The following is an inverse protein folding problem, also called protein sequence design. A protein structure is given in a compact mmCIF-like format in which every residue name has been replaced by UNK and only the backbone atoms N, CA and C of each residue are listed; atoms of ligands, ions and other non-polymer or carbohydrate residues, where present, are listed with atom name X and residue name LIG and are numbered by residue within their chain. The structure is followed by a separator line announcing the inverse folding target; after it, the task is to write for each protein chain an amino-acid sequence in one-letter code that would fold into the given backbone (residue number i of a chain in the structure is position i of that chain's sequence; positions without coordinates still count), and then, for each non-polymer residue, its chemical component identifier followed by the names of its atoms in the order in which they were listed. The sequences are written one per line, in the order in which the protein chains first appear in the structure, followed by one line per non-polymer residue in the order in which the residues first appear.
data_IF_926280140540
#
_entry.id   IF_926280140540
#
_cell.length_a   1.000
_cell.length_b   1.000
_cell.length_c   1.000
_cell.angle_alpha   90.00
_cell.angle_beta   90.00
_cell.angle_gamma   90.00
#
_symmetry.space_group_name_H-M   'P 1'
#
loop_
_entity.id
_entity.type
_entity.pdbx_description
1 polymer ?
#
# COMPACT_ATOMS: atom_id res chain seq x y z
N UNK A 1 7.81 -52.01 -36.59
CA UNK A 1 8.70 -53.28 -35.93
C UNK A 1 9.04 -52.85 -34.85
N UNK A 2 9.39 -53.28 -33.46
CA UNK A 2 9.55 -53.33 -32.50
C UNK A 2 9.80 -52.13 -31.70
N UNK A 3 8.54 -52.64 -30.94
CA UNK A 3 8.43 -52.43 -29.30
C UNK A 3 9.35 -52.46 -28.08
N UNK A 4 10.17 -51.63 -27.35
CA UNK A 4 10.91 -52.14 -26.35
C UNK A 4 9.71 -51.39 -25.25
N UNK A 5 9.54 -52.22 -24.15
CA UNK A 5 9.08 -51.54 -23.27
C UNK A 5 9.99 -51.05 -22.08
N UNK A 6 10.55 -50.25 -21.89
CA UNK A 6 11.17 -50.39 -20.30
C UNK A 6 10.77 -50.15 -19.23
N UNK A 7 10.46 -51.00 -18.26
CA UNK A 7 10.40 -51.52 -16.74
C UNK A 7 10.48 -50.53 -15.52
N UNK A 8 10.33 -49.59 -15.18
CA UNK A 8 11.04 -48.41 -14.46
C UNK A 8 10.66 -49.54 -13.09
N UNK A 9 12.00 -48.83 -12.42
CA UNK A 9 12.38 -49.96 -11.07
C UNK A 9 11.55 -48.97 -9.69
N UNK A 10 10.94 -50.27 -8.88
CA UNK A 10 10.09 -50.25 -7.72
C UNK A 10 10.75 -49.42 -6.60
N UNK A 11 10.71 -48.07 -6.21
CA UNK A 11 11.22 -47.75 -4.64
C UNK A 11 10.92 -48.09 -3.54
N UNK A 12 11.37 -48.78 -2.26
CA UNK A 12 10.96 -48.96 -1.41
C UNK A 12 10.56 -47.84 -0.40
N UNK A 13 9.29 -48.51 0.50
CA UNK A 13 8.56 -47.74 1.48
C UNK A 13 9.62 -47.34 2.16
N UNK A 14 9.82 -46.11 2.93
CA UNK A 14 10.91 -45.78 4.20
C UNK A 14 9.47 -46.58 5.68
N UNK A 15 10.93 -47.30 6.35
CA UNK A 15 10.24 -47.76 7.60
C UNK A 15 9.48 -47.01 8.86
N UNK A 16 8.41 -47.29 9.24
CA UNK A 16 7.32 -46.63 10.18
C UNK A 16 8.23 -46.52 11.44
N UNK A 17 9.70 -45.75 11.78
CA UNK A 17 10.24 -45.90 13.20
C UNK A 17 8.59 -45.39 14.49
N UNK A 18 8.41 -46.56 14.79
CA UNK A 18 7.64 -46.40 16.51
C UNK A 18 8.52 -45.62 17.63
N UNK A 19 8.21 -44.13 18.03
CA UNK A 19 8.36 -44.14 19.32
C UNK A 19 8.72 -42.51 19.48
N UNK A 20 7.44 -42.20 19.78
CA UNK A 20 7.04 -40.76 20.05
C UNK A 20 6.31 -41.21 21.64
N UNK A 21 6.18 -40.41 22.64
CA UNK A 21 5.48 -40.10 23.77
C UNK A 21 4.73 -39.47 23.33
N UNK A 22 3.08 -39.59 24.31
CA UNK A 22 1.66 -38.95 24.06
C UNK A 22 1.87 -37.79 25.01
N UNK A 23 2.35 -36.34 24.78
CA UNK A 23 2.34 -35.85 25.98
C UNK A 23 2.65 -34.17 25.38
N UNK A 24 2.93 -34.02 23.74
CA UNK A 24 2.80 -32.27 23.24
C UNK A 24 2.11 -32.21 21.73
N UNK A 25 1.19 -33.26 21.42
CA UNK A 25 0.62 -32.77 20.01
C UNK A 25 -0.30 -32.10 19.96
N UNK A 26 -1.20 -31.76 21.23
CA UNK A 26 -2.24 -30.50 20.95
C UNK A 26 -2.19 -29.85 20.53
N UNK A 27 -0.80 -28.83 21.44
CA UNK A 27 -0.52 -27.66 21.02
C UNK A 27 0.15 -27.45 19.77
N UNK A 28 0.84 -28.25 18.96
CA UNK A 28 1.47 -28.39 17.76
C UNK A 28 0.44 -28.35 16.42
N UNK A 29 -1.22 -28.20 16.96
CA UNK A 29 -1.76 -29.28 15.90
C UNK A 29 -2.42 -27.67 15.53
N UNK A 30 -2.65 -26.98 16.42
CA UNK A 30 -3.39 -25.82 16.30
C UNK A 30 -2.65 -24.40 15.45
N UNK A 31 -1.14 -24.54 16.12
CA UNK A 31 0.12 -23.81 15.82
C UNK A 31 0.11 -23.88 13.90
N UNK A 32 0.32 -25.58 13.82
CA UNK A 32 0.33 -25.99 12.14
C UNK A 32 -0.57 -25.69 11.03
N UNK A 33 -2.13 -25.64 12.09
CA UNK A 33 -3.04 -25.65 11.46
C UNK A 33 -3.77 -24.22 10.60
N UNK A 34 -2.86 -23.31 11.24
CA UNK A 34 -3.41 -21.66 11.09
C UNK A 34 -2.02 -21.26 9.95
N UNK A 35 -0.88 -21.84 10.57
CA UNK A 35 0.34 -21.99 9.67
C UNK A 35 -0.33 -22.77 8.05
N UNK A 36 -0.88 -23.91 8.13
CA UNK A 36 -1.40 -24.05 6.73
C UNK A 36 -2.24 -23.63 6.15
N UNK A 37 -3.13 -23.09 6.86
CA UNK A 37 -3.94 -22.43 6.54
C UNK A 37 -3.88 -20.74 5.49
N UNK A 38 -3.07 -20.13 6.01
CA UNK A 38 -2.07 -19.14 5.45
C UNK A 38 -1.80 -19.42 4.51
N UNK A 39 -0.48 -20.28 4.50
CA UNK A 39 0.11 -21.53 3.40
C UNK A 39 -0.83 -22.07 1.90
N UNK A 40 -2.15 -22.23 2.22
CA UNK A 40 -2.75 -22.57 1.51
C UNK A 40 -3.59 -21.49 1.03
N UNK A 41 -4.02 -20.40 1.71
CA UNK A 41 -4.35 -19.19 0.67
C UNK A 41 -3.66 -18.78 0.02
N UNK A 42 -2.27 -18.88 -0.03
CA UNK A 42 -0.97 -18.43 -0.76
C UNK A 42 -0.69 -19.09 -1.83
N UNK A 43 -1.16 -20.33 -2.14
CA UNK A 43 -0.50 -21.64 -2.48
C UNK A 43 -1.25 -22.08 -3.67
N UNK A 44 -2.38 -21.77 -3.65
CA UNK A 44 -3.81 -22.37 -4.36
C UNK A 44 -4.54 -21.24 -5.02
N UNK A 45 -4.51 -20.67 -6.09
CA UNK A 45 -5.03 -20.05 -7.29
C UNK A 45 -5.25 -20.78 -8.28
N UNK A 46 -6.96 -21.35 -8.53
CA UNK A 46 -7.22 -21.58 -9.50
C UNK A 46 -7.68 -21.05 -10.79
N UNK A 47 -7.00 -21.15 -11.93
CA UNK A 47 -7.43 -20.13 -13.26
C UNK A 47 -9.10 -19.91 -13.90
N UNK A 48 -9.58 -21.25 -13.21
CA UNK A 48 -11.21 -21.11 -13.21
C UNK A 48 -12.02 -20.69 -12.82
N UNK A 49 -12.13 -19.09 -12.42
CA UNK A 49 -13.64 -19.01 -11.70
C UNK A 49 -13.97 -18.28 -12.96
N UNK A 50 -15.57 -18.25 -12.97
CA UNK A 50 -16.16 -17.16 -13.96
C UNK A 50 -16.35 -16.01 -13.44
N UNK A 51 -14.27 -15.02 -13.51
CA UNK A 51 -14.21 -13.59 -12.56
C UNK A 51 -14.75 -12.92 -13.48
N UNK A 52 -14.93 -12.81 -14.72
CA UNK A 52 -16.09 -11.77 -15.42
C UNK A 52 -17.08 -11.08 -14.76
N UNK A 53 -18.03 -11.62 -14.03
CA UNK A 53 -19.58 -11.51 -13.51
C UNK A 53 -19.04 -10.90 -11.68
N UNK A 54 -17.94 -11.71 -11.79
CA UNK A 54 -17.20 -11.05 -10.01
C UNK A 54 -16.99 -9.74 -10.29
N UNK A 55 -15.92 -9.62 -11.28
CA UNK A 55 -15.11 -8.28 -11.26
C UNK A 55 -16.24 -7.25 -11.62
N UNK A 56 -17.20 -7.17 -12.25
CA UNK A 56 -18.57 -6.36 -12.64
C UNK A 56 -19.39 -6.08 -11.28
N UNK A 57 -19.91 -7.18 -10.57
CA UNK A 57 -20.22 -6.97 -9.52
C UNK A 57 -19.53 -6.38 -8.16
N UNK A 58 -18.38 -6.84 -7.92
CA UNK A 58 -17.61 -6.23 -7.02
C UNK A 58 -17.10 -4.87 -7.75
N UNK A 59 -17.06 -4.30 -8.45
CA UNK A 59 -16.90 -2.97 -9.52
C UNK A 59 -18.53 -2.19 -8.96
N UNK A 60 -19.65 -2.96 -9.22
CA UNK A 60 -20.69 -1.95 -8.75
C UNK A 60 -21.10 -2.01 -7.69
N UNK A 61 -20.39 -3.10 -6.68
CA UNK A 61 -20.87 -2.49 -4.95
C UNK A 61 -19.66 -1.32 -4.68
N UNK A 62 -18.20 -2.11 -5.00
CA UNK A 62 -17.44 -1.15 -4.74
C UNK A 62 -17.97 0.21 -4.75
N UNK A 63 -18.49 0.56 -6.19
CA UNK A 63 -18.69 2.31 -6.40
C UNK A 63 -20.14 2.71 -5.46
N UNK A 64 -20.80 1.74 -5.36
CA UNK A 64 -22.06 2.00 -4.43
C UNK A 64 -21.54 2.41 -3.27
N UNK A 65 -21.00 1.75 -2.17
CA UNK A 65 -20.46 1.74 -1.07
C UNK A 65 -19.26 3.03 -1.53
N UNK A 66 -18.59 3.13 -1.96
CA UNK A 66 -17.93 4.97 -2.36
C UNK A 66 -18.92 5.79 -1.70
N UNK A 67 -19.86 5.63 -2.89
CA UNK A 67 -21.11 6.61 -3.09
C UNK A 67 -21.62 7.05 -2.07
N UNK A 68 -22.21 6.22 -1.35
CA UNK A 68 -22.77 6.17 -0.07
C UNK A 68 -21.59 6.71 1.00
N UNK A 69 -20.35 6.20 0.93
CA UNK A 69 -19.59 7.20 2.13
C UNK A 69 -19.13 8.48 1.68
N UNK A 70 -18.93 8.71 0.04
CA UNK A 70 -19.17 9.98 -0.39
C UNK A 70 -19.95 10.99 -0.03
N UNK A 71 -21.63 10.73 -0.15
CA UNK A 71 -22.68 11.48 0.08
C UNK A 71 -22.37 11.50 1.53
N UNK A 72 -21.90 10.85 2.45
CA UNK A 72 -22.56 10.77 4.31
C UNK A 72 -21.30 11.67 4.51
N UNK A 73 -20.03 11.47 4.64
CA UNK A 73 -19.07 12.66 4.29
C UNK A 73 -19.14 14.51 3.90
N UNK A 74 -19.88 14.09 2.38
CA UNK A 74 -19.79 15.10 2.01
C UNK A 74 -20.96 16.19 2.44
N UNK A 75 -22.05 15.75 3.25
CA UNK A 75 -23.44 16.31 3.32
C UNK A 75 -22.92 16.34 4.66
N UNK A 76 -21.89 15.65 5.46
CA UNK A 76 -21.59 16.28 7.05
C UNK A 76 -20.47 17.36 7.44
N UNK A 77 -19.49 17.42 6.15
CA UNK A 77 -18.47 17.81 6.28
C UNK A 77 -18.63 19.11 7.00
N UNK A 78 -17.41 19.78 7.47
CA UNK A 78 -17.41 20.93 8.58
C UNK A 78 -17.73 22.02 7.27
N UNK A 79 -18.20 22.72 7.48
CA UNK A 79 -18.39 24.15 6.16
C UNK A 79 -17.28 25.48 6.93
N UNK A 80 -16.49 25.52 8.02
CA UNK A 80 -15.68 26.13 8.24
C UNK A 80 -14.33 25.59 8.57
N UNK A 81 -13.88 26.17 9.29
CA UNK A 81 -12.37 25.59 9.71
C UNK A 81 -12.91 24.89 11.00
N UNK A 82 -11.92 23.94 11.50
CA UNK A 82 -12.72 23.19 12.92
C UNK A 82 -10.98 23.83 13.53
N UNK A 83 -11.42 23.02 14.96
CA UNK A 83 -10.49 23.41 16.08
C UNK A 83 -9.56 22.69 15.86
N UNK A 84 -8.06 23.03 16.36
CA UNK A 84 -6.83 22.32 15.84
C UNK A 84 -6.15 22.85 14.77
N UNK A 85 -5.14 21.62 14.14
CA UNK A 85 -4.52 21.81 13.22
C UNK A 85 -5.26 22.47 11.58
N UNK A 86 -6.07 21.86 12.01
CA UNK A 86 -7.22 22.05 10.66
C UNK A 86 -7.13 23.25 9.78
N UNK A 87 -7.21 24.59 10.92
CA UNK A 87 -7.17 25.79 10.30
C UNK A 87 -5.75 26.21 10.06
N UNK A 88 -4.71 25.89 10.48
CA UNK A 88 -3.58 25.73 9.82
C UNK A 88 -3.40 25.36 8.69
N UNK A 89 -3.49 24.05 8.15
CA UNK A 89 -3.97 23.76 7.11
C UNK A 89 -4.40 24.21 6.00
N UNK A 90 -5.43 24.27 6.67
CA UNK A 90 -6.35 25.61 5.37
C UNK A 90 -5.61 27.01 4.75
N UNK A 91 -5.41 27.20 6.28
CA UNK A 91 -4.97 28.90 5.66
C UNK A 91 -3.30 28.54 4.90
N UNK A 92 -2.95 27.45 5.47
CA UNK A 92 -1.26 27.59 4.76
C UNK A 92 -1.49 26.96 3.46
N UNK A 93 -2.29 25.86 3.10
CA UNK A 93 -2.52 25.55 1.44
C UNK A 93 -2.98 26.87 0.96
N UNK A 94 -3.93 27.64 1.23
CA UNK A 94 -4.39 28.83 0.47
C UNK A 94 -3.50 30.01 0.09
N UNK A 95 -2.60 30.00 0.97
CA UNK A 95 -1.15 31.19 0.50
C UNK A 95 -0.21 30.56 0.05
N UNK A 96 -0.08 28.77 0.15
CA UNK A 96 1.62 28.22 -0.32
C UNK A 96 2.22 28.43 0.66
N UNK A 97 1.95 28.56 2.09
CA UNK A 97 3.17 28.75 3.09
C UNK A 97 3.27 27.42 3.87
N UNK A 98 4.76 27.69 4.67
CA UNK A 98 5.12 26.30 5.20
C UNK A 98 4.33 26.62 6.70
N UNK A 99 3.62 24.65 6.83
CA UNK A 99 2.91 24.83 8.05
C UNK A 99 4.22 24.29 9.13
N UNK A 100 3.27 23.95 10.12
CA UNK A 100 4.30 23.54 11.66
C UNK A 100 5.17 21.32 10.61
N UNK A 101 6.53 21.91 11.65
CA UNK A 101 7.12 20.66 11.52
C UNK A 101 6.52 19.23 11.53
N UNK A 102 6.72 18.15 10.87
CA UNK A 102 7.35 18.29 9.54
C UNK A 102 6.78 18.35 8.57
N UNK A 103 5.38 19.38 8.10
CA UNK A 103 5.21 19.86 6.89
C UNK A 103 4.44 18.54 6.30
N UNK A 104 3.61 19.28 5.68
CA UNK A 104 2.72 17.94 4.74
C UNK A 104 2.90 18.70 3.19
N UNK A 105 3.74 18.70 2.39
CA UNK A 105 4.01 18.81 0.71
C UNK A 105 3.02 18.65 -0.24
N UNK A 106 2.62 17.49 -0.21
CA UNK A 106 1.58 16.76 -1.08
C UNK A 106 0.28 17.30 -0.66
N UNK A 107 -0.07 17.28 0.59
CA UNK A 107 -1.21 17.68 1.20
C UNK A 107 -1.41 19.24 0.82
N UNK A 108 -0.68 19.82 1.35
CA UNK A 108 -0.25 21.75 0.87
C UNK A 108 -0.90 21.95 -0.50
N UNK A 109 -0.11 21.33 -1.35
CA UNK A 109 -0.44 21.33 -2.99
C UNK A 109 -1.68 20.80 -3.88
N UNK A 110 -2.14 19.70 -3.20
CA UNK A 110 -3.43 19.35 -3.12
C UNK A 110 -4.60 20.25 -2.32
N UNK A 111 -4.71 20.30 -1.33
CA UNK A 111 -5.82 21.51 -0.91
C UNK A 111 -5.47 22.62 -1.31
N UNK A 112 -3.89 23.41 -1.96
CA UNK A 112 -4.04 24.37 -2.80
C UNK A 112 -5.21 24.23 -4.09
N UNK A 113 -4.70 23.13 -5.04
CA UNK A 113 -5.79 22.87 -5.98
C UNK A 113 -7.31 23.27 -5.62
N UNK A 114 -7.49 22.31 -4.77
CA UNK A 114 -8.87 22.32 -3.65
C UNK A 114 -9.56 23.69 -3.91
N UNK A 115 -8.82 24.28 -3.21
CA UNK A 115 -8.88 26.08 -2.85
C UNK A 115 -9.00 26.97 -3.96
N UNK A 116 -8.87 26.08 -5.17
CA UNK A 116 -8.68 27.27 -6.58
C UNK A 116 -10.03 26.99 -7.12
N UNK A 117 -11.03 26.21 -6.38
CA UNK A 117 -12.50 25.84 -6.77
C UNK A 117 -13.29 26.44 -6.25
N UNK A 118 -12.68 27.38 -4.99
CA UNK A 118 -13.88 28.15 -4.08
C UNK A 118 -14.32 29.60 -4.46
N UNK A 119 -15.60 29.80 -4.89
CA UNK A 119 -16.28 31.48 -5.44
C UNK A 119 -15.50 32.19 -4.57
N UNK A 120 -15.08 32.39 -3.29
CA UNK A 120 -14.98 33.55 -2.57
C UNK A 120 -14.15 32.61 -1.60
N UNK A 121 -13.50 33.23 -0.77
CA UNK A 121 -12.56 33.57 0.97
C UNK A 121 -13.27 32.36 1.50
N UNK A 122 -14.65 32.72 1.70
CA UNK A 122 -15.57 32.20 2.23
C UNK A 122 -15.66 30.56 2.33
N UNK A 123 -15.58 30.00 1.24
CA UNK A 123 -15.44 28.68 0.63
C UNK A 123 -14.28 28.01 0.80
N UNK A 124 -13.22 28.78 0.72
CA UNK A 124 -12.00 27.76 1.43
C UNK A 124 -11.87 27.02 1.91
N UNK A 125 -12.46 26.83 3.30
CA UNK A 125 -12.18 25.69 4.16
C UNK A 125 -13.29 24.57 4.04
N UNK A 126 -14.38 24.84 2.86
CA UNK A 126 -15.29 23.79 2.65
C UNK A 126 -14.92 23.27 1.61
N UNK A 127 -13.85 23.58 0.46
CA UNK A 127 -13.03 22.96 -0.62
C UNK A 127 -11.98 22.13 0.15
N UNK A 128 -11.50 22.65 1.03
CA UNK A 128 -10.42 22.10 1.66
C UNK A 128 -11.18 20.23 2.00
N UNK A 129 -11.90 20.74 3.09
CA UNK A 129 -12.59 19.39 3.70
C UNK A 129 -13.52 18.67 2.72
N UNK A 130 -13.86 19.44 1.54
CA UNK A 130 -14.48 18.32 0.68
C UNK A 130 -13.71 17.47 -0.11
N UNK A 131 -12.67 17.98 -0.36
CA UNK A 131 -11.49 17.21 -0.65
C UNK A 131 -11.30 16.06 0.20
N UNK A 132 -10.73 16.33 1.59
CA UNK A 132 -10.65 15.34 2.54
C UNK A 132 -11.93 14.29 2.56
N UNK A 133 -13.07 14.97 2.62
CA UNK A 133 -14.44 13.93 2.37
C UNK A 133 -14.02 13.00 1.33
N UNK A 134 -13.86 13.15 0.30
CA UNK A 134 -13.56 12.63 -1.08
C UNK A 134 -12.67 11.06 -0.98
N UNK A 135 -11.28 11.83 -0.68
CA UNK A 135 -10.19 11.28 0.24
C UNK A 135 -10.69 9.74 1.08
N UNK A 136 -11.12 10.00 1.94
CA UNK A 136 -11.81 8.91 2.68
C UNK A 136 -12.67 8.34 2.16
N UNK A 137 -13.76 8.56 1.06
CA UNK A 137 -14.67 7.58 0.49
C UNK A 137 -13.99 6.87 -0.43
N UNK A 138 -12.40 7.42 -0.83
CA UNK A 138 -11.90 6.75 -1.57
C UNK A 138 -11.23 5.48 -0.52
N UNK A 139 -10.90 5.78 -0.16
CA UNK A 139 -10.52 4.79 1.45
C UNK A 139 -11.30 3.72 1.67
N UNK A 140 -12.61 4.39 1.88
CA UNK A 140 -13.36 3.10 1.48
C UNK A 140 -13.68 2.31 0.73
N UNK A 141 -13.94 2.51 -0.42
CA UNK A 141 -13.81 1.62 -1.95
C UNK A 141 -12.30 0.99 -1.97
N UNK A 142 -11.36 1.08 -1.74
CA UNK A 142 -10.09 0.07 -1.38
C UNK A 142 -10.27 -0.39 -0.48
N UNK A 143 -10.59 0.05 0.57
CA UNK A 143 -10.89 -1.27 1.98
C UNK A 143 -12.19 -1.81 1.38
N UNK A 144 -13.26 -1.61 0.88
CA UNK A 144 -13.84 -2.88 0.37
C UNK A 144 -13.82 -3.70 -0.66
N UNK A 145 -12.80 -3.79 -1.93
CA UNK A 145 -11.99 -4.07 -2.30
C UNK A 145 -10.99 -5.18 -2.35
N UNK A 146 -10.35 -4.66 -1.13
CA UNK A 146 -9.00 -5.45 -0.03
C UNK A 146 -9.66 -6.68 0.31
N UNK A 147 -10.96 -6.45 1.23
CA UNK A 147 -12.23 -7.55 1.85
C UNK A 147 -12.56 -8.18 0.80
N UNK A 148 -13.11 -7.63 0.09
CA UNK A 148 -13.40 -8.66 -1.27
C UNK A 148 -12.63 -9.87 -1.78
N UNK A 149 -11.18 -8.84 -2.16
CA UNK A 149 -10.46 -9.74 -2.39
C UNK A 149 -10.42 -10.71 -1.70
N UNK A 150 -9.72 -10.50 -0.10
CA UNK A 150 -9.17 -11.51 1.17
C UNK A 150 -10.69 -12.75 1.47
N UNK A 151 -11.67 -12.08 1.20
CA UNK A 151 -12.71 -12.84 1.28
C UNK A 151 -12.50 -13.94 0.01
N UNK A 152 -12.60 -13.94 -1.69
CA UNK A 152 -12.34 -14.32 -2.38
C UNK A 152 -11.26 -15.29 -2.10
N UNK A 153 -10.12 -15.10 -1.48
CA UNK A 153 -8.92 -16.15 -1.36
C UNK A 153 -9.13 -17.19 -0.52
N UNK A 154 -10.10 -16.58 0.37
CA UNK A 154 -10.49 -17.61 1.49
C UNK A 154 -11.46 -18.49 0.61
N UNK A 155 -12.54 -18.56 -0.43
CA UNK A 155 -13.21 -19.51 -0.33
C UNK A 155 -12.17 -20.16 -1.62
N UNK A 156 -11.54 -19.76 -2.27
CA UNK A 156 -10.28 -20.31 -3.52
C UNK A 156 -9.49 -21.34 -2.62
N UNK A 157 -8.89 -20.98 -1.27
CA UNK A 157 -8.37 -22.14 -0.60
C UNK A 157 -8.79 -23.16 -0.19
N UNK A 158 -10.08 -23.43 0.14
CA UNK A 158 -10.57 -23.87 0.84
C UNK A 158 -11.56 -25.11 -0.39
N UNK A 159 -10.66 -24.76 -2.24
CA UNK A 159 -11.02 -25.81 -3.11
C UNK A 159 -12.92 -25.63 -3.44
N UNK A 160 -13.24 -24.43 -2.84
CA UNK A 160 -14.83 -23.81 -3.26
C UNK A 160 -14.67 -23.08 -4.45
N UNK A 161 -15.75 -23.57 -5.10
CA UNK A 161 -16.37 -22.87 -5.94
C UNK A 161 -16.79 -21.36 -6.18
N UNK A 162 -16.88 -20.37 -6.66
CA UNK A 162 -17.28 -19.38 -6.53
C UNK A 162 -18.84 -19.27 -7.00
N UNK A 163 -19.36 -19.59 -6.10
CA UNK A 163 -21.07 -19.80 -6.72
C UNK A 163 -21.73 -18.43 -7.06
N UNK A 164 -22.87 -18.46 -7.81
CA UNK A 164 -23.46 -17.09 -7.04
C UNK A 164 -23.61 -16.66 -5.18
N UNK A 165 -24.27 -17.73 -4.63
CA UNK A 165 -24.61 -17.44 -3.11
C UNK A 165 -23.15 -17.02 -2.47
N UNK A 166 -21.75 -17.97 -2.81
CA UNK A 166 -20.73 -17.32 -1.92
C UNK A 166 -20.48 -15.93 -2.64
N UNK A 167 -20.36 -15.40 -3.91
CA UNK A 167 -20.03 -14.09 -4.53
C UNK A 167 -20.79 -13.34 -3.65
N UNK A 168 -22.13 -13.01 -3.62
CA UNK A 168 -23.13 -12.43 -2.75
C UNK A 168 -22.48 -12.25 -1.19
N UNK A 169 -22.40 -13.72 -0.84
CA UNK A 169 -21.47 -13.62 0.81
C UNK A 169 -20.18 -12.71 0.88
N UNK A 170 -19.09 -12.73 -0.21
CA UNK A 170 -17.95 -12.15 -0.41
C UNK A 170 -18.33 -10.84 -0.45
N UNK A 171 -19.37 -10.49 -1.22
CA UNK A 171 -19.37 -9.06 -1.45
C UNK A 171 -20.34 -8.13 -0.58
N UNK A 172 -21.21 -8.87 0.09
CA UNK A 172 -22.00 -8.70 1.23
C UNK A 172 -21.35 -8.38 2.24
N UNK A 173 -20.37 -9.32 3.10
CA UNK A 173 -19.42 -8.96 3.88
C UNK A 173 -18.20 -7.92 3.60
N UNK A 174 -18.14 -7.45 1.97
CA UNK A 174 -17.24 -6.38 1.99
C UNK A 174 -18.05 -5.38 2.08
N UNK A 175 -19.31 -5.14 1.39
CA UNK A 175 -19.93 -3.89 1.73
C UNK A 175 -20.24 -3.77 3.39
N UNK A 176 -20.58 -4.98 4.21
CA UNK A 176 -20.58 -4.74 5.65
C UNK A 176 -19.50 -3.97 6.59
N UNK A 177 -18.45 -4.67 6.17
CA UNK A 177 -17.31 -4.09 6.83
C UNK A 177 -16.84 -2.78 6.19
N UNK A 178 -16.98 -2.86 5.54
CA UNK A 178 -16.49 -1.09 4.69
C UNK A 178 -17.55 0.16 5.01
N UNK A 179 -18.71 -0.03 5.19
CA UNK A 179 -20.16 0.80 5.65
C UNK A 179 -19.70 1.11 6.81
N UNK A 180 -19.14 0.18 7.71
CA UNK A 180 -18.88 -0.17 9.08
C UNK A 180 -17.91 0.31 9.42
N UNK A 181 -16.89 0.75 8.71
CA UNK A 181 -15.95 1.43 8.66
C UNK A 181 -16.55 3.13 8.54
N UNK A 182 -16.84 3.00 7.86
CA UNK A 182 -17.80 4.47 6.90
C UNK A 182 -17.99 5.14 8.34
N UNK A 183 -19.24 4.17 9.10
CA UNK A 183 -19.63 5.06 10.35
C UNK A 183 -18.98 4.99 11.53
N UNK A 184 -17.88 5.00 11.49
CA UNK A 184 -16.93 4.50 12.83
C UNK A 184 -17.03 6.15 13.27
N UNK A 185 -16.82 6.70 14.76
CA UNK A 185 -16.95 8.04 14.72
C UNK A 185 -15.23 8.75 14.59
N UNK A 186 -14.48 8.01 14.84
CA UNK A 186 -12.89 8.90 14.78
C UNK A 186 -12.86 8.23 13.02
N UNK A 187 -13.41 7.57 12.08
CA UNK A 187 -12.64 7.71 10.65
C UNK A 187 -14.02 8.79 10.14
N UNK A 188 -15.23 9.17 10.76
CA UNK A 188 -16.40 10.04 10.44
C UNK A 188 -15.70 11.28 10.34
N UNK A 189 -15.06 11.29 11.47
CA UNK A 189 -14.57 12.51 12.13
C UNK A 189 -13.58 13.24 10.93
N UNK A 190 -12.34 12.32 10.80
CA UNK A 190 -11.07 12.49 10.13
C UNK A 190 -11.58 12.37 8.61
N UNK A 191 -12.73 12.28 8.61
CA UNK A 191 -13.37 12.67 7.02
C UNK A 191 -13.85 13.89 6.55
N UNK A 192 -14.64 14.93 7.46
CA UNK A 192 -15.39 16.14 7.35
C UNK A 192 -14.12 17.13 7.45
N UNK A 193 -13.10 17.12 7.65
CA UNK A 193 -12.13 18.18 8.20
C UNK A 193 -11.22 18.04 7.04
N UNK A 194 -10.29 19.46 7.40
CA UNK A 194 -9.57 19.75 6.20
C UNK A 194 -8.20 19.33 6.69
N UNK A 195 -7.71 18.12 7.02
CA UNK A 195 -6.39 17.84 7.99
C UNK A 195 -5.69 15.98 7.28
N UNK A 196 -4.41 15.82 7.43
CA UNK A 196 -3.44 14.84 6.82
C UNK A 196 -4.05 13.70 6.88
N UNK A 197 -4.94 12.95 7.86
CA UNK A 197 -4.97 12.03 7.99
C UNK A 197 -6.15 11.25 7.04
N UNK A 198 -7.46 11.86 6.27
CA UNK A 198 -7.97 11.18 5.56
C UNK A 198 -7.59 11.22 4.20
N UNK A 199 -6.23 11.66 3.68
CA UNK A 199 -5.44 11.55 2.22
C UNK A 199 -5.10 10.19 2.68
N UNK A 200 -3.95 10.06 4.28
CA UNK A 200 -2.92 9.35 4.31
C UNK A 200 -3.82 7.88 4.31
N UNK A 201 -4.94 7.74 4.55
CA UNK A 201 -5.64 6.67 5.18
C UNK A 201 -5.45 6.08 3.49
N UNK A 202 -6.60 6.96 3.05
CA UNK A 202 -6.77 6.57 1.42
C UNK A 202 -5.05 6.15 0.74
N UNK A 203 -4.25 6.54 1.17
CA UNK A 203 -2.58 6.50 0.32
C UNK A 203 -2.38 4.84 1.18
N UNK A 204 -2.62 4.56 2.23
CA UNK A 204 -2.72 3.36 2.70
C UNK A 204 -3.29 2.50 2.42
N UNK A 205 -5.02 2.39 2.41
CA UNK A 205 -6.15 1.42 1.71
C UNK A 205 -5.47 1.33 -0.16
N UNK A 206 -4.92 2.16 -0.63
CA UNK A 206 -4.65 2.21 -2.04
C UNK A 206 -3.16 1.04 -2.02
N UNK A 207 -2.05 1.55 -1.24
CA UNK A 207 -1.42 0.93 -1.13
C UNK A 207 -1.71 -0.87 -0.99
N UNK A 208 -2.20 -0.79 0.12
CA UNK A 208 -2.64 -2.42 0.19
C UNK A 208 -3.19 -2.93 -0.76
N UNK A 209 -4.07 -2.36 -1.55
CA UNK A 209 -4.92 -3.07 -2.20
C UNK A 209 -4.16 -2.77 -3.67
N UNK A 210 -3.11 -2.31 -3.73
CA UNK A 210 -2.26 -2.37 -5.16
C UNK A 210 -0.86 -3.54 -4.57
N UNK A 211 -0.82 -3.90 -3.61
CA UNK A 211 0.11 -5.03 -3.21
C UNK A 211 -0.59 -6.65 -3.38
N UNK A 212 -2.17 -6.63 -2.80
CA UNK A 212 -2.69 -7.73 -3.46
C UNK A 212 -3.30 -7.80 -4.82
N UNK A 213 -3.22 -6.64 -5.78
CA UNK A 213 -3.06 -6.55 -7.28
C UNK A 213 -1.68 -7.31 -7.76
N UNK A 214 -0.70 -6.98 -7.12
CA UNK A 214 0.75 -7.22 -7.35
C UNK A 214 0.86 -8.76 -6.87
N UNK A 215 -0.04 -9.17 -5.84
CA UNK A 215 0.04 -10.60 -5.61
C UNK A 215 -0.57 -11.42 -6.61
N UNK A 216 -1.51 -11.32 -7.14
CA UNK A 216 -2.88 -11.99 -8.47
C UNK A 216 -1.27 -12.14 -9.42
N UNK A 217 -0.63 -11.11 -9.78
CA UNK A 217 0.35 -11.05 -11.27
C UNK A 217 1.84 -10.92 -10.67
N UNK A 218 2.16 -11.81 -9.78
CA UNK A 218 3.53 -11.80 -9.02
C UNK A 218 4.45 -12.77 -10.18
N UNK A 219 3.65 -13.64 -11.07
CA UNK A 219 4.09 -14.48 -11.96
C UNK A 219 4.50 -13.97 -13.36
N UNK A 220 3.24 -12.77 -13.78
CA UNK A 220 3.22 -12.56 -14.76
C UNK A 220 4.33 -11.52 -15.28
N UNK A 221 4.98 -11.42 -16.51
CA UNK A 221 6.01 -11.09 -16.86
C UNK A 221 5.60 -9.25 -16.54
N UNK A 222 6.35 -8.32 -16.08
CA UNK A 222 6.38 -7.06 -15.92
C UNK A 222 6.03 -6.62 -14.80
N UNK A 223 5.15 -7.77 -13.78
CA UNK A 223 4.66 -7.65 -12.57
C UNK A 223 5.28 -6.50 -11.34
N UNK A 224 6.59 -6.56 -11.79
CA UNK A 224 7.49 -5.49 -10.58
C UNK A 224 7.12 -4.52 -10.66
N UNK A 225 6.60 -3.87 -12.02
CA UNK A 225 6.27 -2.72 -12.09
C UNK A 225 4.77 -2.31 -11.01
N UNK A 226 4.19 -2.95 -10.69
CA UNK A 226 3.10 -2.63 -9.47
C UNK A 226 4.05 -2.33 -8.10
N UNK A 227 5.09 -3.01 -8.11
CA UNK A 227 6.01 -2.33 -6.77
C UNK A 227 6.86 -1.37 -6.70
N UNK A 228 7.17 -0.98 -8.35
CA UNK A 228 7.38 0.48 -8.11
C UNK A 228 6.36 1.75 -8.09
N UNK A 229 5.14 1.41 -8.49
CA UNK A 229 3.95 2.03 -8.44
C UNK A 229 4.01 2.29 -7.20
N UNK A 230 3.85 1.14 -6.45
CA UNK A 230 3.87 1.08 -4.63
C UNK A 230 4.40 1.83 -3.71
N UNK A 231 5.73 1.74 -4.72
CA UNK A 231 7.14 2.09 -4.10
C UNK A 231 6.98 4.23 -4.29
N UNK A 232 6.37 4.75 -5.58
CA UNK A 232 6.22 5.99 -5.81
C UNK A 232 4.62 6.79 -5.34
N UNK A 233 3.83 5.60 -5.07
CA UNK A 233 2.66 6.42 -4.02
C UNK A 233 2.80 6.53 -2.47
N UNK A 234 4.15 5.43 -1.85
CA UNK A 234 4.63 5.45 -0.51
C UNK A 234 4.96 6.48 -0.61
N UNK A 235 6.13 6.80 -1.35
CA UNK A 235 6.91 8.28 -1.91
C UNK A 235 5.91 9.34 -1.55
N UNK A 236 5.08 9.63 -2.70
CA UNK A 236 4.15 10.47 -2.44
C UNK A 236 2.87 10.90 -1.16
N UNK A 237 2.97 9.73 -0.29
CA UNK A 237 2.20 9.68 0.82
C UNK A 237 3.10 10.40 2.02
N UNK A 238 4.26 9.97 2.34
CA UNK A 238 5.52 10.71 2.91
C UNK A 238 5.13 12.29 2.87
N UNK A 239 4.82 13.07 2.33
CA UNK A 239 4.35 13.96 1.36
C UNK A 239 3.26 14.56 2.32
N UNK A 240 2.82 13.80 2.51
CA UNK A 240 1.09 14.07 3.26
C UNK A 240 1.46 13.25 4.65
N UNK A 241 2.13 12.58 5.41
CA UNK A 241 2.09 12.10 6.55
C UNK A 241 2.28 10.49 6.73
N UNK A 242 3.82 10.46 7.45
CA UNK A 242 4.81 9.06 7.71
C UNK A 242 3.99 7.72 8.29
N UNK A 243 2.56 7.81 8.62
CA UNK A 243 1.93 7.04 9.07
C UNK A 243 1.88 6.29 8.05
N UNK A 244 2.22 5.89 6.89
CA UNK A 244 1.84 5.36 5.63
C UNK A 244 3.13 4.08 5.83
N UNK A 245 4.55 4.81 6.09
CA UNK A 245 5.42 3.74 6.19
C UNK A 245 4.72 2.81 7.15
N UNK A 246 3.83 2.34 8.38
CA UNK A 246 3.36 1.38 8.65
C UNK A 246 2.64 0.52 7.80
N UNK A 247 2.38 0.51 6.74
CA UNK A 247 2.27 -0.81 5.35
C UNK A 247 3.10 -1.51 5.16
N UNK A 248 4.62 -0.68 5.62
CA UNK A 248 6.43 -1.38 5.02
C UNK A 248 6.09 -3.19 5.51
N UNK A 249 5.25 -3.40 6.74
CA UNK A 249 5.55 -4.83 6.85
C UNK A 249 4.39 -5.59 6.01
N UNK A 250 3.41 -5.43 6.07
CA UNK A 250 2.34 -6.12 5.52
C UNK A 250 2.78 -6.27 3.91
N UNK A 251 3.34 -4.95 3.22
CA UNK A 251 4.38 -5.35 2.01
C UNK A 251 4.86 -6.11 2.08
N UNK A 252 6.32 -6.24 2.94
CA UNK A 252 7.34 -7.28 2.95
C UNK A 252 6.45 -8.94 3.37
N UNK A 253 5.44 -8.89 4.19
CA UNK A 253 5.09 -10.30 4.37
C UNK A 253 4.35 -11.27 3.04
N UNK A 254 3.20 -10.06 2.72
CA UNK A 254 2.88 -10.25 0.96
C UNK A 254 3.92 -11.03 0.18
N UNK A 255 5.00 -10.49 0.02
CA UNK A 255 6.34 -10.41 -0.70
C UNK A 255 6.88 -11.62 -0.33
N UNK A 256 6.89 -11.73 0.77
CA UNK A 256 7.32 -13.49 1.27
C UNK A 256 6.50 -14.08 1.23
N UNK A 257 5.34 -14.51 1.93
CA UNK A 257 3.92 -14.99 1.52
C UNK A 257 3.79 -15.51 0.12
N UNK A 258 3.91 -14.81 -0.57
CA UNK A 258 4.04 -14.90 -2.44
C UNK A 258 5.13 -15.62 -3.05
N UNK A 259 6.08 -15.42 -2.57
CA UNK A 259 7.82 -16.03 -3.65
C UNK A 259 8.57 -16.93 -2.74
N UNK A 260 7.57 -17.64 -1.84
CA UNK A 260 8.48 -18.59 -0.75
C UNK A 260 7.26 -19.54 -0.92
N UNK A 261 8.35 -20.89 -1.47
CA UNK A 261 7.15 -22.26 -1.53
C UNK A 261 6.82 -22.82 0.42
N UNK A 262 8.17 -22.12 0.52
CA UNK A 262 7.68 -23.07 2.10
C UNK A 262 8.32 -21.95 3.15
N UNK A 263 6.69 -21.91 3.96
CA UNK A 263 7.22 -20.87 5.13
C UNK A 263 7.86 -21.46 6.30
N UNK A 264 8.97 -20.80 6.54
CA UNK A 264 9.53 -21.11 7.90
C UNK A 264 9.26 -19.77 9.09
N UNK A 265 9.78 -20.16 9.97
CA UNK A 265 9.94 -19.20 11.54
C UNK A 265 10.46 -18.83 10.76
N UNK A 266 12.33 -18.82 10.48
CA UNK A 266 13.04 -17.86 10.44
C UNK A 266 12.72 -17.24 9.07
N UNK A 267 12.26 -17.32 8.19
CA UNK A 267 12.17 -15.87 7.15
C UNK A 267 10.74 -15.09 7.65
N UNK A 268 9.93 -16.10 8.83
CA UNK A 268 8.51 -14.97 9.51
C UNK A 268 9.55 -13.67 10.28
N UNK A 269 10.60 -14.18 11.11
CA UNK A 269 11.88 -13.67 11.81
C UNK A 269 12.28 -12.86 10.88
N UNK A 270 12.80 -13.19 9.83
CA UNK A 270 13.56 -12.43 8.94
C UNK A 270 12.75 -11.22 8.31
N UNK A 271 11.47 -11.82 7.47
CA UNK A 271 10.31 -10.24 7.17
C UNK A 271 10.54 -9.44 8.59
N UNK A 272 9.78 -9.75 9.62
CA UNK A 272 9.59 -8.50 10.71
C UNK A 272 10.91 -8.29 11.26
N UNK A 273 12.48 -8.40 10.94
CA UNK A 273 13.46 -7.58 11.35
C UNK A 273 13.80 -6.55 10.33
N UNK A 274 13.55 -7.03 8.80
CA UNK A 274 13.58 -6.50 7.45
C UNK A 274 12.63 -4.56 7.44
N UNK A 275 11.45 -5.78 7.64
CA UNK A 275 9.95 -4.55 7.95
C UNK A 275 10.71 -3.50 9.15
N UNK A 276 10.73 -3.70 10.44
CA UNK A 276 11.42 -2.92 11.33
C UNK A 276 12.84 -1.73 10.36
N UNK A 277 13.72 -2.72 10.13
CA UNK A 277 14.84 -2.01 9.38
C UNK A 277 14.52 -0.94 8.24
N UNK A 278 13.91 -1.40 7.63
CA UNK A 278 13.04 -0.19 6.53
C UNK A 278 12.72 0.55 7.03
N UNK A 279 11.41 0.75 7.78
CA UNK A 279 11.16 1.81 8.43
C UNK A 279 11.79 2.62 8.90
N UNK A 280 12.70 1.84 10.04
CA UNK A 280 13.87 3.06 10.42
C UNK A 280 14.91 4.07 9.35
N UNK A 281 15.55 2.86 8.46
CA UNK A 281 15.93 2.87 7.34
C UNK A 281 15.21 4.65 6.96
N UNK A 282 14.20 4.48 6.45
CA UNK A 282 13.30 5.04 5.43
C UNK A 282 13.22 6.33 6.55
N UNK A 283 12.58 6.15 7.62
CA UNK A 283 12.05 7.55 8.55
C UNK A 283 13.51 8.19 9.33
N UNK A 284 14.55 7.31 9.45
CA UNK A 284 15.72 8.09 10.47
C UNK A 284 16.92 8.27 9.19
N UNK A 285 16.78 7.93 8.09
CA UNK A 285 17.75 8.26 7.30
C UNK A 285 17.42 8.51 5.81
N UNK A 286 16.45 7.83 4.81
CA UNK A 286 16.09 8.82 3.58
C UNK A 286 15.69 10.17 3.70
N UNK A 287 14.32 10.55 4.81
CA UNK A 287 13.79 11.85 4.63
C UNK A 287 14.88 12.93 5.68
N UNK A 288 15.50 12.44 6.24
CA UNK A 288 16.28 13.32 6.93
C UNK A 288 17.17 14.13 6.42
N UNK A 289 18.19 12.89 6.22
CA UNK A 289 19.27 13.42 5.28
C UNK A 289 19.18 13.36 3.47
N UNK A 290 18.38 12.79 3.15
CA UNK A 290 18.14 13.66 1.68
C UNK A 290 18.07 15.55 1.71
N UNK A 291 16.85 15.78 2.66
CA UNK A 291 16.55 17.32 2.99
C UNK A 291 17.62 17.70 3.47
N UNK A 292 18.49 16.97 4.54
CA UNK A 292 19.85 18.13 5.01
C UNK A 292 21.05 17.98 4.08
N UNK A 293 21.46 17.15 3.01
CA UNK A 293 22.23 17.01 2.20
C UNK A 293 21.87 18.60 1.15
N UNK A 294 20.65 18.32 1.06
CA UNK A 294 20.34 19.47 -0.50
C UNK A 294 20.45 20.83 0.53
N UNK A 295 20.07 20.90 1.73
CA UNK A 295 19.75 22.36 2.65
C UNK A 295 21.87 22.83 2.66
N UNK A 296 22.08 21.69 2.86
CA UNK A 296 23.93 22.02 2.97
C UNK A 296 24.59 22.44 1.84
N UNK A 297 24.02 22.14 0.47
CA UNK A 297 24.48 22.54 -0.51
C UNK A 297 23.93 23.29 -1.20
N UNK A 298 22.93 23.63 -1.13
CA UNK A 298 22.47 25.00 -1.28
C UNK A 298 23.01 26.06 -0.50
N UNK A 299 23.30 25.92 1.01
CA UNK A 299 23.49 27.07 1.51
C UNK A 299 25.04 27.22 1.47
N UNK A 300 25.98 26.31 0.43
CA UNK A 300 27.13 26.32 0.03
C UNK A 300 27.19 27.44 -1.30
N UNK A 301 26.44 26.40 -1.79
CA UNK A 301 25.99 27.40 -3.41
C UNK A 301 25.60 28.64 -2.88
N UNK A 302 24.91 29.35 -2.16
CA UNK A 302 24.01 30.58 -1.50
C UNK A 302 25.57 31.19 -1.14
N UNK A 303 26.42 31.03 -0.02
CA UNK A 303 26.81 31.53 0.56
C UNK A 303 28.69 31.85 0.27
N UNK A 304 29.19 30.76 -0.39
CA UNK A 304 30.80 30.66 -0.87
C UNK A 304 30.51 31.02 -2.87
N UNK A 305 29.19 30.39 -3.45
CA UNK A 305 29.32 30.83 -5.13
C UNK A 305 28.60 32.54 -5.22
N UNK A 306 27.78 32.78 -4.17
CA UNK A 306 26.92 33.92 -4.53
C UNK A 306 25.80 33.54 -5.56
N UNK A 307 25.16 32.14 -5.66
CA UNK A 307 23.98 31.87 -6.44
C UNK A 307 22.77 32.07 -5.66
N UNK A 308 21.79 32.31 -6.16
CA UNK A 308 20.54 32.70 -5.94
C UNK A 308 19.99 30.99 -5.22
N UNK A 309 19.33 31.74 -4.15
CA UNK A 309 18.66 30.47 -3.01
C UNK A 309 18.16 29.39 -4.00
N UNK A 310 17.79 28.26 -3.35
CA UNK A 310 17.44 27.24 -4.50
C UNK A 310 18.08 26.31 -5.56
N UNK A 311 19.24 26.78 -5.68
CA UNK A 311 20.38 26.79 -6.76
C UNK A 311 20.88 25.35 -6.71
N UNK A 312 21.30 25.58 -5.35
CA UNK A 312 22.31 23.71 -4.91
C UNK A 312 21.11 23.06 -4.79
N UNK A 313 20.03 23.26 -3.98
CA UNK A 313 18.80 22.03 -3.46
C UNK A 313 18.62 21.31 -5.18
N UNK A 314 18.26 22.45 -6.22
CA UNK A 314 17.82 21.95 -7.55
C UNK A 314 19.16 21.45 -8.48
N UNK A 315 20.28 21.62 -7.84
CA UNK A 315 21.41 20.61 -8.76
C UNK A 315 21.52 19.29 -7.78
N UNK A 316 21.49 19.34 -6.81
CA UNK A 316 21.57 18.11 -6.09
C UNK A 316 20.11 17.19 -6.22
N UNK A 317 18.88 17.86 -6.39
CA UNK A 317 17.88 17.01 -6.77
C UNK A 317 18.19 16.17 -8.13
N UNK A 318 18.22 17.17 -9.02
CA UNK A 318 18.98 16.42 -10.54
C UNK A 318 19.88 15.68 -10.92
N UNK A 319 21.16 16.22 -9.72
CA UNK A 319 21.73 14.80 -9.84
C UNK A 319 21.46 13.56 -9.41
N UNK A 320 20.97 13.61 -8.21
CA UNK A 320 20.44 12.48 -7.44
C UNK A 320 19.29 11.61 -8.29
N UNK A 321 18.18 12.22 -9.41
CA UNK A 321 17.56 11.61 -9.89
C UNK A 321 18.07 11.18 -11.14
N UNK A 322 18.75 11.79 -11.86
CA UNK A 322 19.88 11.55 -13.31
C UNK A 322 20.94 10.08 -13.03
N UNK A 323 21.54 10.36 -11.50
CA UNK A 323 22.25 9.61 -10.98
C UNK A 323 21.20 8.10 -10.58
N UNK A 324 20.14 8.36 -10.24
CA UNK A 324 19.90 6.71 -9.75
C UNK A 324 19.12 5.95 -10.85
N UNK A 325 18.59 7.13 -11.87
CA UNK A 325 18.20 6.94 -13.40
C UNK A 325 19.16 6.38 -13.98
N UNK A 326 20.17 6.63 -14.59
CA UNK A 326 21.08 6.12 -15.06
C UNK A 326 21.55 4.59 -14.26
N UNK A 327 21.86 4.17 -13.04
CA UNK A 327 21.89 3.77 -12.28
C UNK A 327 21.24 2.28 -12.51
N UNK A 328 19.69 2.72 -12.72
CA UNK A 328 18.56 1.78 -12.96
C UNK A 328 18.71 0.97 -14.06
N UNK A 329 19.16 2.64 -15.23
CA UNK A 329 19.08 1.43 -16.54
C UNK A 329 20.19 1.00 -16.92
N UNK A 330 21.48 1.27 -15.96
CA UNK A 330 22.49 0.25 -16.37
C UNK A 330 22.52 -1.05 -15.67
N UNK A 331 21.75 -1.30 -14.48
CA UNK A 331 21.22 -2.25 -13.96
C UNK A 331 20.24 -3.40 -14.98
N UNK A 332 19.12 -2.67 -15.67
CA UNK A 332 18.31 -3.26 -16.51
C UNK A 332 19.06 -4.08 -17.50
N UNK A 333 19.94 -3.22 -18.37
CA UNK A 333 20.76 -3.52 -19.48
C UNK A 333 21.61 -4.71 -18.91
N UNK A 334 22.01 -4.69 -17.65
CA UNK A 334 22.90 -6.13 -17.07
C UNK A 334 21.55 -7.14 -16.43
N UNK A 335 20.64 -7.22 -17.25
CA UNK A 335 19.66 -8.07 -16.45
C UNK A 335 19.58 -8.37 -15.21
N UNK A 336 20.24 -7.47 -14.20
CA UNK A 336 20.17 -6.95 -12.58
C UNK A 336 18.34 -7.15 -12.16
N UNK A 337 17.36 -7.53 -12.79
CA UNK A 337 16.14 -7.17 -12.37
C UNK A 337 15.87 -6.78 -10.64
N UNK A 338 16.52 -7.37 -9.66
CA UNK A 338 16.32 -7.00 -8.10
C UNK A 338 16.58 -5.34 -8.11
N UNK A 339 18.29 -5.04 -8.71
CA UNK A 339 18.91 -3.96 -8.58
C UNK A 339 17.71 -3.03 -9.29
N UNK A 340 17.51 -3.28 -10.30
CA UNK A 340 16.93 -2.31 -10.93
C UNK A 340 15.65 -2.01 -10.72
N UNK A 341 14.79 -2.93 -9.79
CA UNK A 341 13.45 -2.92 -9.07
C UNK A 341 13.81 -1.55 -8.18
N UNK A 342 14.84 -2.29 -6.82
CA UNK A 342 15.55 -1.45 -5.64
C UNK A 342 15.80 0.06 -6.00
N UNK A 343 16.42 0.30 -7.44
CA UNK A 343 17.05 1.49 -8.08
C UNK A 343 15.38 2.43 -8.21
N UNK A 344 14.67 1.98 -8.83
CA UNK A 344 13.82 2.59 -9.70
C UNK A 344 12.42 2.86 -8.24
N UNK A 345 12.32 2.03 -7.31
CA UNK A 345 11.39 2.19 -5.95
C UNK A 345 12.12 3.16 -5.03
N UNK A 346 13.83 3.85 -5.45
CA UNK A 346 14.43 5.01 -4.44
C UNK A 346 14.16 5.86 -5.06
N UNK A 347 13.72 5.89 -6.28
CA UNK A 347 14.31 6.91 -7.37
C UNK A 347 12.46 8.14 -7.41
N UNK A 348 11.66 6.58 -6.90
CA UNK A 348 10.02 7.19 -7.28
C UNK A 348 9.95 7.25 -5.47
N UNK A 349 10.80 6.71 -4.13
CA UNK A 349 10.76 7.15 -2.97
C UNK A 349 11.29 9.01 -2.53
N UNK A 350 12.29 8.99 -3.25
CA UNK A 350 13.10 10.37 -3.25
C UNK A 350 12.56 10.86 -3.76
#
# INVERSE_FOLDING_TARGET
PFCIAQTLPHRPEPAVANGLRPGNRKINLHRTRLIRIFVRLYASYPKTIRMKRYNRWNNIVGWAVFAVAALTYLATMEPSASLWDCSEFIATSYKLEVGHPPGAPLFMMMARLATMLAPSTEYVPLMVNAMNSLASAFCILFMFWTVTHLGRRIYSAQGRELTDANMWTVLGAGAVGALAYTFTDTFWFSAYEGEVYALSSMFTALVVWLMLKWEEQADEPHSSRWIVLIAYLMGLSIGVHILNLLCIPALVFIYYFRKTERVTWKGIAWSTVISGALIVFVNNFIIPYTVWFGAQIDTLFVNTFGLPVNSGITLFALALIIGLGWAAWAAHKRGRVLLNIILLSTTMIL
#
